data_IF_741099151562
#
_entry.id   IF_741099151562
#
_cell.length_a   1.000
_cell.length_b   1.000
_cell.length_c   1.000
_cell.angle_alpha   90.00
_cell.angle_beta   90.00
_cell.angle_gamma   90.00
#
_symmetry.space_group_name_H-M   'P 1'
#
loop_
_entity.id
_entity.type
_entity.pdbx_description
1 polymer ?
#
# COMPACT_ATOMS: atom_id res chain seq x y z
N UNK A 1 14.03 -11.30 9.91
CA UNK A 1 13.42 -10.32 9.19
C UNK A 1 12.05 -11.20 8.90
N UNK A 2 12.37 -11.72 7.85
CA UNK A 2 10.74 -11.91 7.33
C UNK A 2 9.33 -12.50 8.11
N UNK A 3 9.74 -13.22 9.47
CA UNK A 3 8.90 -13.28 10.47
C UNK A 3 8.33 -12.48 11.12
N UNK A 4 8.91 -11.21 11.34
CA UNK A 4 8.35 -9.83 11.81
C UNK A 4 7.19 -9.09 11.22
N UNK A 5 7.52 -9.25 9.83
CA UNK A 5 6.76 -8.94 8.84
C UNK A 5 5.67 -9.87 8.90
N UNK A 6 5.56 -10.51 8.80
CA UNK A 6 4.36 -12.19 8.78
C UNK A 6 3.80 -11.90 9.67
N UNK A 7 4.37 -11.52 11.51
CA UNK A 7 4.02 -11.53 12.48
C UNK A 7 3.02 -9.93 12.53
N UNK A 8 3.87 -9.11 12.05
CA UNK A 8 2.76 -8.03 11.89
C UNK A 8 1.51 -7.92 11.04
N UNK A 9 1.38 -8.58 10.01
CA UNK A 9 0.59 -8.35 8.83
C UNK A 9 -0.66 -9.74 9.55
N UNK A 10 -0.30 -10.28 10.67
CA UNK A 10 -1.27 -11.15 11.30
C UNK A 10 -1.97 -10.00 12.36
N UNK A 11 -1.78 -9.27 12.84
CA UNK A 11 -2.53 -8.57 13.70
C UNK A 11 -3.49 -7.95 13.43
N UNK A 12 -4.65 -7.42 13.90
CA UNK A 12 -6.04 -7.03 13.61
C UNK A 12 -5.40 -5.73 13.51
N UNK A 13 -6.39 -4.98 12.23
CA UNK A 13 -6.39 -3.97 11.98
C UNK A 13 -5.34 -3.05 11.57
N UNK A 14 -4.40 -3.71 10.77
CA UNK A 14 -3.36 -3.50 9.69
C UNK A 14 -3.83 -2.84 8.79
N UNK A 15 -3.59 -1.97 7.99
CA UNK A 15 -2.85 -1.41 6.85
C UNK A 15 -1.42 -1.49 6.52
N UNK A 16 -1.54 -1.79 4.74
CA UNK A 16 -0.29 -1.46 4.42
C UNK A 16 -0.59 -1.00 2.95
N UNK A 17 0.39 0.00 3.18
CA UNK A 17 0.55 0.94 1.91
C UNK A 17 1.64 0.17 0.94
N UNK A 18 2.05 -0.31 -0.20
CA UNK A 18 2.93 -0.13 -1.11
C UNK A 18 2.85 0.21 -2.06
N UNK A 19 4.03 0.91 -2.21
CA UNK A 19 3.95 2.30 -3.65
C UNK A 19 5.46 1.53 -4.61
N UNK A 20 5.12 1.25 -5.71
CA UNK A 20 6.11 0.51 -6.69
C UNK A 20 6.80 -0.71 -6.44
N UNK A 21 6.03 -1.41 -5.71
CA UNK A 21 6.04 -3.06 -5.28
C UNK A 21 5.99 -4.01 -6.59
N UNK A 22 6.85 -4.32 -6.83
CA UNK A 22 6.66 -4.90 -8.42
C UNK A 22 5.64 -6.52 -7.90
N UNK A 23 5.51 -6.98 -6.75
CA UNK A 23 5.01 -7.94 -6.59
C UNK A 23 5.73 -9.81 -6.71
N UNK A 24 6.87 -9.67 -7.94
CA UNK A 24 7.37 -10.40 -7.86
C UNK A 24 7.96 -11.54 -7.48
N UNK A 25 8.42 -10.65 -6.48
CA UNK A 25 9.42 -11.32 -4.97
C UNK A 25 8.32 -12.55 -4.12
N UNK A 26 8.61 -13.40 -4.69
CA UNK A 26 7.51 -14.67 -3.90
C UNK A 26 7.78 -15.02 -2.44
N UNK A 27 8.48 -14.52 -1.71
CA UNK A 27 8.50 -14.78 -0.32
C UNK A 27 7.83 -13.38 0.11
N UNK A 28 7.86 -12.03 -0.17
CA UNK A 28 6.75 -11.01 0.36
C UNK A 28 5.74 -11.23 -0.23
N UNK A 29 5.66 -11.39 -1.08
CA UNK A 29 4.00 -11.60 -2.26
C UNK A 29 3.31 -12.53 -1.54
N UNK A 30 4.15 -14.18 -1.14
CA UNK A 30 3.05 -14.89 -0.51
C UNK A 30 2.54 -14.73 0.88
N UNK A 31 3.29 -14.09 1.68
CA UNK A 31 2.87 -13.78 2.79
C UNK A 31 1.83 -12.19 2.85
N UNK A 32 2.02 -11.48 1.82
CA UNK A 32 0.80 -10.81 1.48
C UNK A 32 -0.63 -11.39 1.27
N UNK A 33 -0.25 -12.18 0.22
CA UNK A 33 -1.45 -12.71 -0.23
C UNK A 33 -1.91 -14.27 0.90
N UNK A 34 -1.22 -14.62 1.52
CA UNK A 34 -1.67 -15.28 2.57
C UNK A 34 -2.52 -14.20 3.80
N UNK A 35 -2.14 -13.13 4.52
CA UNK A 35 -2.75 -11.98 5.13
C UNK A 35 -4.07 -11.80 4.67
N UNK A 36 -4.08 -11.59 3.36
CA UNK A 36 -5.54 -11.27 2.97
C UNK A 36 -6.65 -12.58 2.76
N UNK A 37 -5.95 -13.98 3.10
CA UNK A 37 -6.82 -15.17 3.32
C UNK A 37 -7.11 -14.98 5.10
N UNK A 38 -5.56 -14.72 5.86
CA UNK A 38 -6.41 -15.35 7.01
C UNK A 38 -6.85 -14.04 7.98
N UNK A 39 -6.72 -12.87 7.27
CA UNK A 39 -7.12 -11.67 8.35
C UNK A 39 -8.00 -10.87 7.30
N UNK A 40 -9.17 -11.13 7.93
CA UNK A 40 -9.84 -10.45 7.11
C UNK A 40 -10.84 -8.70 7.43
N UNK A 41 -9.41 -7.66 8.14
CA UNK A 41 -9.06 -6.82 8.98
C UNK A 41 -8.28 -6.38 8.42
N UNK A 42 -7.48 -6.82 7.71
CA UNK A 42 -6.12 -6.64 6.78
C UNK A 42 -6.13 -5.84 5.84
N UNK A 43 -5.90 -4.76 5.73
CA UNK A 43 -6.36 -3.47 4.54
C UNK A 43 -5.19 -3.48 3.58
N UNK A 44 -4.84 -3.87 2.32
CA UNK A 44 -3.73 -3.41 1.72
C UNK A 44 -4.50 -2.55 0.48
N UNK A 45 -3.29 -0.89 0.10
CA UNK A 45 -3.27 -0.33 -0.93
C UNK A 45 -2.12 -0.19 -1.64
N UNK A 46 -2.19 -0.81 -3.27
CA UNK A 46 -1.35 -0.79 -4.03
C UNK A 46 -1.23 0.20 -5.13
N UNK A 47 -0.17 1.26 -4.68
CA UNK A 47 -0.03 1.95 -5.51
C UNK A 47 1.19 1.53 -6.74
N UNK A 48 0.55 1.56 -8.08
CA UNK A 48 1.72 1.42 -9.09
C UNK A 48 1.08 1.34 -10.48
N UNK A 49 2.33 1.56 -11.25
CA UNK A 49 1.41 1.75 -12.74
C UNK A 49 1.56 0.12 -13.12
N UNK A 50 0.37 -0.09 -14.56
CA UNK A 50 0.43 -0.94 -14.94
C UNK A 50 -0.59 -1.96 -14.56
N UNK A 51 -1.45 -1.57 -13.91
CA UNK A 51 -2.26 -2.77 -12.76
C UNK A 51 -3.22 -3.90 -13.87
N UNK A 52 -3.52 -3.41 -14.77
CA UNK A 52 -4.05 -4.39 -15.84
C UNK A 52 -3.52 -5.33 -16.72
N UNK A 53 -1.87 -4.90 -16.78
CA UNK A 53 -0.64 -5.42 -17.95
C UNK A 53 -0.29 -6.22 -17.00
N UNK A 54 -0.42 -6.26 -15.72
CA UNK A 54 0.73 -6.74 -14.66
C UNK A 54 0.13 -8.37 -14.12
N UNK A 55 0.66 -9.53 -14.71
CA UNK A 55 0.58 -10.67 -13.94
C UNK A 55 0.35 -11.14 -12.72
N UNK A 56 1.45 -10.32 -12.09
CA UNK A 56 1.61 -10.25 -10.93
C UNK A 56 0.90 -10.08 -9.33
N UNK A 57 -0.30 -9.18 -10.61
CA UNK A 57 -1.49 -8.22 -9.88
C UNK A 57 -2.47 -9.25 -10.03
N UNK A 58 -2.47 -9.76 -10.46
CA UNK A 58 -4.04 -11.11 -11.01
C UNK A 58 -4.72 -11.04 -9.66
N UNK A 59 -4.03 -11.49 -9.01
CA UNK A 59 -4.80 -11.90 -7.68
C UNK A 59 -4.76 -11.20 -6.84
N UNK A 60 -4.38 -10.14 -7.03
CA UNK A 60 -4.85 -8.96 -6.25
C UNK A 60 -6.34 -7.97 -7.06
N UNK A 61 -6.19 -8.21 -8.32
CA UNK A 61 -7.21 -7.87 -9.24
C UNK A 61 -8.63 -9.06 -8.63
N UNK A 62 -8.14 -9.91 -8.58
CA UNK A 62 -9.67 -11.26 -8.40
C UNK A 62 -10.00 -10.77 -6.68
N UNK A 63 -9.55 -10.68 -5.93
CA UNK A 63 -9.29 -10.33 -4.54
C UNK A 63 -10.46 -8.90 -4.35
N UNK A 64 -9.99 -7.23 -5.00
CA UNK A 64 -10.12 -6.43 -5.05
C UNK A 64 -11.55 -6.68 -5.51
N UNK A 65 -11.83 -7.64 -6.86
CA UNK A 65 -12.98 -7.60 -7.38
C UNK A 65 -14.39 -8.11 -6.61
N UNK A 66 -14.16 -8.88 -5.07
CA UNK A 66 -14.86 -9.50 -4.34
C UNK A 66 -14.71 -9.03 -2.81
N UNK A 67 -13.79 -8.52 -2.44
CA UNK A 67 -13.67 -8.00 -1.05
C UNK A 67 -13.17 -6.46 -0.87
N UNK A 68 -13.60 -5.56 -0.63
CA UNK A 68 -13.06 -4.33 0.01
C UNK A 68 -12.08 -4.03 0.79
N UNK A 69 -11.25 -5.17 0.94
CA UNK A 69 -9.81 -4.99 1.48
C UNK A 69 -8.54 -4.53 0.68
N UNK A 70 -9.05 -4.95 -0.55
CA UNK A 70 -7.49 -4.61 -1.49
C UNK A 70 -8.05 -3.33 -2.44
N UNK A 71 -6.98 -2.53 -2.18
CA UNK A 71 -7.23 -1.21 -3.35
C UNK A 71 -6.25 -0.95 -3.84
N UNK A 72 -6.42 -1.12 -5.33
CA UNK A 72 -5.84 -0.90 -5.95
C UNK A 72 -5.61 0.78 -7.13
N UNK A 73 -4.74 1.49 -7.19
CA UNK A 73 -4.39 2.61 -7.18
C UNK A 73 -3.40 2.86 -8.49
N UNK A 74 -3.57 3.12 -9.68
CA UNK A 74 -2.79 3.23 -10.91
C UNK A 74 -2.32 4.96 -11.19
N UNK A 75 -1.29 5.06 -10.24
CA UNK A 75 -0.59 6.34 -10.27
C UNK A 75 0.60 6.25 -9.87
N UNK A 76 1.78 7.46 -10.67
CA UNK A 76 3.04 7.62 -9.89
C UNK A 76 2.85 8.39 -8.43
N UNK A 77 4.11 7.98 -8.17
CA UNK A 77 4.70 8.28 -6.46
C UNK A 77 4.15 10.01 -6.76
N UNK A 78 4.89 10.30 -7.91
CA UNK A 78 4.75 11.68 -7.40
C UNK A 78 3.61 12.66 -7.44
N UNK A 79 2.72 11.45 -8.09
CA UNK A 79 1.39 12.30 -8.48
C UNK A 79 0.54 12.22 -6.90
N UNK A 80 0.37 10.60 -6.54
CA UNK A 80 0.24 10.26 -4.99
C UNK A 80 0.90 11.66 -4.27
N UNK A 81 1.93 12.07 -4.12
CA UNK A 81 2.55 12.92 -3.13
C UNK A 81 1.71 14.04 -3.04
N UNK A 82 1.55 14.87 -4.23
CA UNK A 82 1.23 16.05 -4.83
C UNK A 82 0.09 16.11 -4.68
N UNK A 83 -0.54 15.02 -4.68
CA UNK A 83 -2.38 14.74 -4.41
C UNK A 83 -2.86 14.08 -2.63
N UNK A 84 -1.42 13.91 -1.69
CA UNK A 84 -1.75 13.57 -0.72
C UNK A 84 -1.92 14.86 0.05
N UNK A 85 -3.71 14.66 0.89
CA UNK A 85 -4.28 15.85 1.59
C UNK A 85 -3.00 16.16 3.02
N UNK A 86 -2.49 17.57 2.95
CA UNK A 86 -1.94 17.90 4.00
C UNK A 86 -2.76 17.79 4.99
N UNK A 87 -2.06 17.08 6.53
CA UNK A 87 -3.10 17.11 7.55
C UNK A 87 -2.58 18.43 8.86
N UNK A 88 -2.98 19.64 8.73
CA UNK A 88 -3.06 20.32 9.70
C UNK A 88 -3.00 20.17 10.91
N UNK A 89 -3.16 19.30 11.10
CA UNK A 89 -3.19 18.45 12.76
C UNK A 89 -1.58 18.28 13.14
N UNK A 90 -0.44 18.38 12.30
CA UNK A 90 0.59 17.51 12.34
C UNK A 90 1.55 18.94 11.93
N UNK A 91 0.52 20.35 11.64
CA UNK A 91 1.40 21.38 11.23
C UNK A 91 2.37 22.25 12.94
N UNK A 92 3.33 21.62 12.93
CA UNK A 92 4.24 22.07 14.16
C UNK A 92 3.94 23.75 13.88
N UNK A 93 2.98 24.88 14.61
CA UNK A 93 2.56 25.92 14.97
C UNK A 93 4.51 26.61 15.28
N UNK A 94 6.02 26.17 14.97
CA UNK A 94 7.15 26.35 15.01
C UNK A 94 7.54 26.76 13.72
N UNK A 95 7.18 27.67 12.99
CA UNK A 95 7.83 29.19 11.81
C UNK A 95 8.84 28.49 11.16
N UNK A 96 8.80 27.15 10.64
CA UNK A 96 10.21 26.55 9.63
C UNK A 96 8.39 26.17 8.84
N UNK A 97 8.21 26.22 7.95
CA UNK A 97 7.26 25.81 6.70
C UNK A 97 8.57 24.87 6.31
N UNK A 98 8.40 23.82 6.41
CA UNK A 98 8.43 22.97 4.64
C UNK A 98 8.23 23.66 3.60
N UNK A 99 8.67 24.42 3.13
CA UNK A 99 8.42 24.96 1.62
C UNK A 99 8.50 23.78 0.81
N UNK A 100 6.94 24.00 0.02
CA UNK A 100 7.06 22.60 -1.03
C UNK A 100 8.51 22.70 -1.82
N UNK A 101 9.33 21.95 -1.23
CA UNK A 101 10.35 21.67 -2.31
C UNK A 101 10.23 20.64 -2.99
N UNK A 102 9.66 21.07 -4.31
CA UNK A 102 9.07 20.49 -5.61
C UNK A 102 10.40 19.31 -5.60
N UNK A 103 10.39 18.10 -5.72
CA UNK A 103 11.26 16.84 -6.09
C UNK A 103 11.66 16.94 -7.50
#
# INVERSE_FOLDING_TARGET
MIARFQQALRKENVFLLTIGFSFYDKHISSIIHEALEINPSFILMVVTLGIESNDALTKLREIASKNNNVLLIEERFIDLVTNYPFNEVYHDNTGEGYENKSF
#
